data_IF_625666013175
#
_entry.id   IF_625666013175
#
_cell.length_a   1.000
_cell.length_b   1.000
_cell.length_c   1.000
_cell.angle_alpha   90.00
_cell.angle_beta   90.00
_cell.angle_gamma   90.00
#
_symmetry.space_group_name_H-M   'P 1'
#
loop_
_entity.id
_entity.type
_entity.pdbx_description
1 polymer ?
#
# COMPACT_ATOMS: atom_id res chain seq x y z
N UNK A 1 60.51 49.17 -8.10
CA UNK A 1 59.43 48.27 -7.26
C UNK A 1 58.57 49.52 -6.69
N UNK A 2 58.36 50.19 -6.99
CA UNK A 2 57.18 51.16 -6.46
C UNK A 2 56.26 51.30 -6.94
N UNK A 3 55.95 50.78 -8.49
CA UNK A 3 54.49 51.03 -9.61
C UNK A 3 53.99 49.59 -9.22
N UNK A 4 54.69 48.57 -8.76
CA UNK A 4 53.97 47.30 -8.82
C UNK A 4 53.20 47.07 -7.75
N UNK A 5 53.56 47.65 -6.39
CA UNK A 5 52.19 47.35 -5.14
C UNK A 5 51.43 47.94 -5.56
N UNK A 6 50.98 49.50 -6.22
CA UNK A 6 50.08 50.29 -6.08
C UNK A 6 48.81 49.26 -7.63
N UNK A 7 49.95 48.86 -8.18
CA UNK A 7 48.69 48.21 -9.18
C UNK A 7 47.77 46.93 -8.88
N UNK A 8 48.63 45.94 -7.94
CA UNK A 8 48.47 45.09 -7.01
C UNK A 8 47.27 45.28 -5.65
N UNK A 9 47.55 46.51 -5.24
CA UNK A 9 46.54 47.33 -4.37
C UNK A 9 45.39 47.11 -5.16
N UNK A 10 45.04 48.00 -6.30
CA UNK A 10 44.28 48.04 -6.92
C UNK A 10 43.06 47.02 -7.47
N UNK A 11 43.84 46.35 -7.94
CA UNK A 11 43.47 44.69 -8.41
C UNK A 11 42.46 43.91 -7.11
N UNK A 12 43.30 44.18 -5.98
CA UNK A 12 42.99 43.45 -4.39
C UNK A 12 41.52 44.06 -4.13
N UNK A 13 41.37 45.27 -4.74
CA UNK A 13 40.13 46.04 -4.29
C UNK A 13 39.34 45.95 -5.17
N UNK A 14 39.43 46.07 -6.58
CA UNK A 14 38.06 45.49 -7.58
C UNK A 14 37.89 44.31 -7.37
N UNK A 15 38.20 43.08 -6.84
CA UNK A 15 38.08 41.71 -6.52
C UNK A 15 37.04 41.66 -5.42
N UNK A 16 37.44 42.41 -4.57
CA UNK A 16 36.63 42.83 -3.05
C UNK A 16 35.86 43.45 -3.43
N UNK A 17 35.36 44.24 -4.27
CA UNK A 17 34.61 45.31 -3.88
C UNK A 17 32.75 45.34 -4.63
N UNK A 18 32.74 43.81 -5.20
CA UNK A 18 31.85 43.20 -5.76
C UNK A 18 31.11 41.94 -4.60
N UNK A 19 30.94 42.30 -3.14
CA UNK A 19 29.92 42.26 -2.34
C UNK A 19 28.43 42.64 -2.04
N UNK A 20 28.11 43.41 -3.29
CA UNK A 20 26.36 43.45 -2.99
C UNK A 20 26.52 42.00 -3.14
N UNK A 21 25.53 41.54 -2.64
CA UNK A 21 24.35 40.43 -3.01
C UNK A 21 23.82 40.86 -3.51
N UNK A 22 23.90 41.54 -5.22
CA UNK A 22 23.11 41.85 -5.74
C UNK A 22 22.28 40.43 -6.59
N UNK A 23 21.60 39.99 -5.86
CA UNK A 23 20.92 38.64 -6.75
C UNK A 23 20.10 38.83 -7.78
N UNK A 24 20.79 39.78 -8.81
CA UNK A 24 20.29 39.81 -10.10
C UNK A 24 20.43 38.44 -10.83
N UNK A 25 20.17 37.87 -10.32
CA UNK A 25 19.10 36.87 -11.15
C UNK A 25 17.74 37.39 -10.63
N UNK A 26 17.36 37.95 -12.15
CA UNK A 26 16.16 38.41 -12.78
C UNK A 26 15.29 36.92 -12.63
N UNK A 27 14.62 36.67 -11.10
CA UNK A 27 14.06 34.83 -10.90
C UNK A 27 12.88 35.35 -12.22
N UNK A 28 13.26 34.92 -13.30
CA UNK A 28 12.26 34.14 -14.09
C UNK A 28 10.78 33.94 -13.69
N UNK A 29 10.00 34.60 -13.83
CA UNK A 29 8.61 35.03 -12.75
C UNK A 29 8.15 33.33 -13.75
N UNK A 30 7.60 32.24 -12.42
CA UNK A 30 7.09 31.30 -12.51
C UNK A 30 7.81 29.91 -12.81
N UNK A 31 8.80 30.34 -12.96
CA UNK A 31 10.00 28.94 -12.78
C UNK A 31 9.66 28.53 -11.76
N UNK A 32 9.03 28.90 -10.69
CA UNK A 32 9.29 28.37 -8.79
C UNK A 32 10.91 27.85 -8.42
N UNK A 33 10.28 27.12 -7.18
CA UNK A 33 12.01 26.51 -6.39
C UNK A 33 11.84 25.38 -6.93
N UNK A 34 12.77 24.74 -6.86
CA UNK A 34 13.14 23.26 -7.00
C UNK A 34 12.20 22.67 -5.62
N UNK A 35 12.00 23.38 -4.87
CA UNK A 35 12.23 22.69 -3.10
C UNK A 35 10.64 23.50 -2.73
N UNK A 36 9.80 23.29 -2.75
CA UNK A 36 9.01 23.94 -1.86
C UNK A 36 8.82 23.82 -0.48
N UNK A 37 8.50 24.23 0.36
CA UNK A 37 8.60 23.78 1.94
C UNK A 37 7.53 24.37 2.44
N UNK A 38 6.29 24.14 3.03
CA UNK A 38 5.34 24.31 3.36
C UNK A 38 5.63 24.21 5.10
N UNK A 39 6.43 25.30 5.82
CA UNK A 39 6.51 25.03 7.46
C UNK A 39 5.96 26.09 8.27
N UNK A 40 5.59 25.77 9.37
CA UNK A 40 5.09 27.02 10.47
C UNK A 40 3.89 27.22 10.47
N UNK A 41 3.11 27.65 11.49
CA UNK A 41 1.53 28.21 11.74
C UNK A 41 0.92 28.91 10.59
N UNK A 42 1.08 28.30 9.37
CA UNK A 42 0.58 29.57 8.34
C UNK A 42 -1.34 28.56 8.09
N UNK A 43 -1.81 29.66 7.49
CA UNK A 43 -3.67 29.43 8.01
C UNK A 43 -3.50 29.32 6.16
N UNK A 44 -4.66 28.86 5.77
CA UNK A 44 -5.31 28.40 4.71
C UNK A 44 -4.57 29.42 3.40
N UNK A 45 -5.00 30.72 3.80
CA UNK A 45 -4.13 31.67 2.73
C UNK A 45 -2.76 32.10 2.36
N UNK A 46 -2.62 31.92 3.18
CA UNK A 46 -1.36 31.91 3.45
C UNK A 46 -0.04 30.88 2.84
N UNK A 47 -0.57 29.97 3.15
CA UNK A 47 -0.35 28.38 2.45
C UNK A 47 -0.66 28.61 0.51
N UNK A 48 -1.75 28.78 0.72
CA UNK A 48 -2.52 28.92 -0.84
C UNK A 48 -1.63 29.95 -1.65
N UNK A 49 -0.97 31.61 -1.15
CA UNK A 49 -0.45 32.47 -1.37
C UNK A 49 1.22 31.93 -1.45
N UNK A 50 1.95 30.94 -0.78
CA UNK A 50 2.95 30.25 -0.87
C UNK A 50 3.40 29.52 -1.69
N UNK A 51 2.37 28.79 -2.11
CA UNK A 51 1.90 27.25 -2.85
C UNK A 51 2.12 28.15 -4.36
N UNK A 52 1.24 29.48 -4.88
CA UNK A 52 0.87 29.99 -5.79
C UNK A 52 2.47 30.50 -6.61
N UNK A 53 3.04 31.06 -5.30
CA UNK A 53 4.58 31.88 -5.53
C UNK A 53 5.45 31.08 -5.74
N UNK A 54 5.58 29.76 -5.16
CA UNK A 54 6.88 29.11 -5.39
C UNK A 54 7.04 27.39 -6.12
N UNK A 55 5.53 27.39 -6.11
CA UNK A 55 5.52 25.77 -7.02
C UNK A 55 5.39 26.45 -8.44
N UNK A 56 6.10 25.96 -9.72
CA UNK A 56 6.44 26.37 -10.53
C UNK A 56 7.16 25.28 -11.69
N UNK A 57 7.46 25.39 -13.25
CA UNK A 57 8.07 24.11 -13.79
C UNK A 57 9.42 23.64 -13.71
N UNK A 58 10.15 24.67 -12.25
CA UNK A 58 11.38 23.47 -12.44
C UNK A 58 10.91 23.04 -10.64
N UNK A 59 9.76 23.09 -10.29
CA UNK A 59 9.51 22.47 -8.85
C UNK A 59 9.54 20.93 -8.51
N UNK A 60 10.58 19.98 -8.03
CA UNK A 60 10.73 18.79 -8.25
C UNK A 60 9.96 18.32 -6.95
N UNK A 61 10.29 19.08 -5.84
CA UNK A 61 10.13 18.44 -4.63
C UNK A 61 8.82 19.30 -3.67
N UNK A 62 7.96 19.12 -3.15
CA UNK A 62 6.94 19.48 -2.37
C UNK A 62 6.90 18.83 -0.80
N UNK A 63 7.47 19.78 0.22
CA UNK A 63 7.30 18.89 1.71
C UNK A 63 6.08 19.63 2.51
N UNK A 64 5.66 19.37 3.34
CA UNK A 64 4.61 19.70 3.66
C UNK A 64 4.33 19.25 5.50
N UNK A 65 5.02 20.37 5.93
CA UNK A 65 5.62 20.15 7.18
C UNK A 65 7.09 20.03 7.89
N UNK A 66 7.84 19.86 8.68
CA UNK A 66 8.82 19.42 8.79
C UNK A 66 9.22 17.99 9.47
N UNK A 67 10.58 17.15 9.07
CA UNK A 67 10.40 15.69 9.68
C UNK A 67 11.50 16.51 10.81
N UNK A 68 12.52 17.37 11.04
CA UNK A 68 13.75 17.62 11.79
C UNK A 68 12.93 17.88 13.30
N UNK A 69 11.87 18.36 13.58
CA UNK A 69 11.38 18.92 14.66
C UNK A 69 9.71 18.42 15.20
N UNK A 70 9.04 17.53 14.24
CA UNK A 70 7.78 17.46 14.69
C UNK A 70 6.43 19.05 13.95
N UNK A 71 7.16 19.80 13.33
CA UNK A 71 6.78 21.09 13.42
C UNK A 71 5.04 21.24 12.95
N UNK A 72 4.57 21.45 14.08
CA UNK A 72 3.02 21.72 14.38
C UNK A 72 2.80 22.60 13.58
N UNK A 73 1.54 22.04 12.45
CA UNK A 73 0.99 23.19 11.45
C UNK A 73 -0.35 22.98 12.38
N UNK A 74 -0.34 24.42 13.16
CA UNK A 74 -1.54 24.14 13.94
C UNK A 74 -3.18 24.70 13.45
N UNK A 75 -2.64 25.48 12.73
CA UNK A 75 -3.48 26.59 11.79
C UNK A 75 -4.31 25.95 10.62
N UNK A 76 -3.44 25.40 9.56
CA UNK A 76 -3.72 24.80 8.49
C UNK A 76 -4.93 23.79 8.71
N UNK A 77 -5.99 23.92 8.31
CA UNK A 77 -7.45 23.35 7.66
C UNK A 77 -7.82 22.81 6.44
N UNK A 78 -7.14 23.27 5.88
CA UNK A 78 -7.72 22.65 4.02
C UNK A 78 -5.99 23.04 3.37
N UNK A 79 -5.76 22.22 2.84
CA UNK A 79 -4.62 21.92 1.65
C UNK A 79 -4.92 21.72 0.27
N UNK A 80 -4.87 22.74 -1.05
CA UNK A 80 -4.69 22.26 -2.08
C UNK A 80 -3.53 22.42 -3.07
N UNK A 81 -3.10 21.81 -3.43
CA UNK A 81 -1.96 21.09 -4.50
C UNK A 81 -2.15 21.07 -5.95
N UNK A 82 -1.83 22.00 -6.60
CA UNK A 82 -2.29 21.81 -7.87
C UNK A 82 -0.73 21.68 -8.70
N UNK A 83 0.05 20.45 -8.82
CA UNK A 83 1.06 19.83 -9.48
C UNK A 83 1.67 19.81 -10.78
N UNK A 84 2.48 20.10 -11.04
CA UNK A 84 3.40 20.30 -12.18
C UNK A 84 3.71 18.65 -12.69
N UNK A 85 4.16 18.86 -13.80
CA UNK A 85 4.24 16.90 -14.21
C UNK A 85 5.48 16.67 -13.91
N UNK A 86 6.24 17.84 -13.42
CA UNK A 86 7.68 17.40 -13.51
C UNK A 86 8.39 17.16 -11.85
N UNK A 87 6.98 17.32 -10.75
CA UNK A 87 6.99 16.85 -9.81
C UNK A 87 7.42 15.42 -9.64
N UNK A 88 8.58 15.31 -8.56
CA UNK A 88 8.91 13.89 -8.01
C UNK A 88 8.87 13.53 -7.05
N UNK A 89 8.28 14.08 -5.57
CA UNK A 89 8.12 13.83 -4.13
C UNK A 89 7.01 14.92 -4.27
N UNK A 90 6.19 14.36 -2.91
CA UNK A 90 5.14 15.41 -2.83
C UNK A 90 4.86 14.16 -0.63
N UNK A 91 5.50 15.16 0.08
CA UNK A 91 5.51 14.59 1.22
C UNK A 91 4.89 15.19 2.25
N UNK A 92 3.94 14.73 3.58
CA UNK A 92 3.73 15.13 4.43
C UNK A 92 4.48 14.88 5.40
N UNK A 93 5.21 15.37 6.04
CA UNK A 93 5.74 15.12 7.46
C UNK A 93 5.64 15.90 8.30
N UNK A 94 4.71 16.78 8.59
CA UNK A 94 4.01 17.88 9.52
C UNK A 94 3.18 16.65 11.02
N UNK A 95 2.92 17.13 12.10
CA UNK A 95 1.84 16.86 12.49
C UNK A 95 1.07 17.97 12.56
N UNK A 96 -0.55 17.43 11.85
CA UNK A 96 -1.38 18.62 11.83
C UNK A 96 -2.40 18.34 12.87
N UNK A 97 -2.81 19.42 13.49
CA UNK A 97 -4.06 19.42 14.96
C UNK A 97 -4.98 19.86 13.86
N UNK A 98 -5.23 21.15 12.80
CA UNK A 98 -6.56 21.04 12.69
C UNK A 98 -6.38 20.63 11.16
N UNK A 99 -5.95 20.32 10.28
CA UNK A 99 -5.94 19.75 8.75
C UNK A 99 -7.28 18.99 8.51
N UNK A 100 -8.12 19.01 7.96
CA UNK A 100 -9.39 18.85 7.32
C UNK A 100 -9.33 18.47 6.26
N UNK A 101 -8.83 18.98 5.08
CA UNK A 101 -8.75 18.41 3.70
C UNK A 101 -7.46 18.78 2.91
N UNK A 102 -7.54 17.24 2.47
CA UNK A 102 -5.92 17.78 1.57
C UNK A 102 -6.71 17.16 0.24
N UNK A 103 -6.37 18.22 -0.57
CA UNK A 103 -6.63 18.03 -2.28
C UNK A 103 -5.10 18.05 -3.23
N UNK A 104 -4.71 17.09 -4.18
CA UNK A 104 -3.81 16.71 -4.68
C UNK A 104 -4.30 16.71 -6.57
N UNK A 105 -4.16 17.88 -7.15
CA UNK A 105 -4.78 17.92 -8.75
C UNK A 105 -3.17 17.55 -9.50
N UNK A 106 -3.21 16.50 -9.69
CA UNK A 106 -2.23 16.62 -10.69
C UNK A 106 -2.45 16.74 -12.60
N UNK A 107 -1.74 16.45 -13.38
CA UNK A 107 -1.75 16.78 -14.99
C UNK A 107 -1.50 15.76 -15.73
N UNK A 108 -2.36 14.02 -15.49
CA UNK A 108 -1.60 13.52 -16.79
C UNK A 108 -0.85 12.55 -15.80
N UNK A 109 0.19 11.89 -16.55
CA UNK A 109 1.19 10.80 -16.01
C UNK A 109 2.16 11.56 -15.74
N UNK A 110 2.46 10.71 -14.11
CA UNK A 110 3.72 11.40 -13.39
C UNK A 110 4.65 10.13 -13.06
N UNK A 111 5.26 9.62 -13.68
CA UNK A 111 5.56 8.35 -13.39
C UNK A 111 6.85 8.17 -12.64
N UNK A 112 7.33 9.24 -12.14
CA UNK A 112 8.38 9.53 -11.24
C UNK A 112 8.28 10.02 -9.87
N UNK A 113 6.78 10.54 -9.45
CA UNK A 113 6.08 11.18 -8.52
C UNK A 113 5.82 9.95 -7.71
N UNK A 114 6.69 10.42 -6.16
CA UNK A 114 5.97 9.52 -5.19
C UNK A 114 4.95 10.41 -4.11
N UNK A 115 4.09 10.00 -3.68
CA UNK A 115 2.99 10.77 -2.97
C UNK A 115 3.09 10.45 -1.70
N UNK A 116 3.34 10.76 -0.72
CA UNK A 116 3.28 10.48 0.81
C UNK A 116 2.51 11.64 1.64
N UNK A 117 1.23 10.88 1.47
CA UNK A 117 -0.14 11.74 2.63
C UNK A 117 -0.41 11.03 3.93
N UNK A 118 -0.06 11.95 4.88
CA UNK A 118 -0.40 11.54 6.06
C UNK A 118 -0.67 12.74 6.41
N UNK A 119 -2.40 12.29 6.63
CA UNK A 119 -3.27 12.89 7.20
C UNK A 119 -3.15 13.63 8.88
N UNK A 120 -3.67 14.43 9.53
CA UNK A 120 -3.74 14.81 10.94
C UNK A 120 -5.29 14.93 11.69
N UNK A 121 -5.18 14.97 13.18
CA UNK A 121 -6.31 14.66 13.87
C UNK A 121 -7.48 14.46 13.47
N UNK A 122 -7.76 15.51 13.04
CA UNK A 122 -9.19 15.70 12.38
C UNK A 122 -8.97 15.80 10.39
N UNK A 123 -8.09 15.08 9.95
CA UNK A 123 -8.48 14.75 8.44
C UNK A 123 -9.81 14.39 8.07
N UNK A 124 -10.85 14.63 7.44
CA UNK A 124 -11.77 14.07 7.03
C UNK A 124 -11.90 13.39 5.70
N UNK A 125 -10.87 14.58 4.76
CA UNK A 125 -11.01 13.90 3.26
C UNK A 125 -9.30 14.09 2.44
N UNK A 126 -8.97 13.13 1.79
CA UNK A 126 -8.50 13.39 0.95
C UNK A 126 -8.72 13.11 -0.18
N UNK A 127 -8.02 13.54 -1.32
CA UNK A 127 -9.07 13.60 -2.37
C UNK A 127 -7.21 13.41 -4.06
N UNK A 128 -7.04 12.78 -4.41
CA UNK A 128 -6.16 13.03 -4.93
C UNK A 128 -6.24 12.40 -6.32
N UNK A 129 -6.88 13.22 -7.68
CA UNK A 129 -7.09 13.71 -9.18
C UNK A 129 -6.19 14.21 -10.38
N UNK A 130 -6.56 13.55 -11.32
CA UNK A 130 -5.52 14.19 -12.90
C UNK A 130 -4.45 13.38 -12.70
N UNK A 131 -4.07 12.36 -12.10
CA UNK A 131 -2.75 11.88 -12.01
C UNK A 131 -3.26 10.33 -12.75
N UNK A 132 -2.59 10.04 -13.51
CA UNK A 132 -2.97 8.34 -14.48
C UNK A 132 -2.28 7.79 -14.17
N UNK A 133 -0.65 8.38 -13.43
CA UNK A 133 0.35 7.07 -13.56
C UNK A 133 1.56 7.91 -12.30
N UNK A 134 1.43 6.70 -11.46
CA UNK A 134 2.50 7.49 -10.21
C UNK A 134 3.92 6.19 -10.54
N UNK A 135 4.78 6.37 -9.51
CA UNK A 135 5.95 5.86 -9.01
C UNK A 135 5.42 4.97 -7.58
N UNK A 136 5.19 6.14 -7.14
CA UNK A 136 4.82 5.45 -5.94
C UNK A 136 3.51 6.30 -4.93
N UNK A 137 2.60 5.72 -4.59
CA UNK A 137 1.31 6.27 -3.22
C UNK A 137 1.38 5.54 -1.97
N UNK A 138 1.55 6.43 -1.01
CA UNK A 138 1.41 6.04 0.10
C UNK A 138 -0.10 6.66 0.58
N UNK A 139 -1.10 6.40 0.96
CA UNK A 139 -2.03 7.37 1.63
C UNK A 139 -2.45 6.76 3.30
N UNK A 140 -2.13 7.32 4.33
CA UNK A 140 -2.59 6.63 5.48
C UNK A 140 -2.59 7.77 6.84
N UNK A 141 -2.69 7.49 7.94
CA UNK A 141 -3.19 8.17 9.21
C UNK A 141 -1.95 8.08 10.43
N UNK A 142 -1.06 7.15 9.72
CA UNK A 142 0.05 6.73 10.84
C UNK A 142 0.28 7.42 11.75
N UNK A 143 0.02 6.85 13.21
CA UNK A 143 0.43 7.92 14.19
C UNK A 143 -0.35 8.71 14.94
N UNK A 144 -1.29 9.03 13.91
CA UNK A 144 -2.73 10.01 14.70
C UNK A 144 -3.38 9.27 15.23
N UNK A 145 -3.99 9.90 16.31
CA UNK A 145 -5.16 9.84 17.11
C UNK A 145 -6.32 10.13 16.62
N UNK A 146 -6.65 10.24 15.25
CA UNK A 146 -7.84 10.48 14.85
C UNK A 146 -8.73 10.71 15.21
N UNK A 147 -9.88 11.74 15.27
CA UNK A 147 -11.37 11.92 15.79
C UNK A 147 -12.14 11.36 15.42
N UNK A 148 -12.34 11.41 13.96
CA UNK A 148 -13.59 11.37 12.68
C UNK A 148 -13.20 10.72 11.77
N UNK A 149 -14.44 10.22 10.77
CA UNK A 149 -14.06 9.76 9.56
C UNK A 149 -13.32 9.93 8.72
N UNK A 150 -12.72 9.35 7.91
CA UNK A 150 -11.98 10.18 6.61
C UNK A 150 -12.46 9.73 5.50
N UNK A 151 -12.65 9.80 4.67
CA UNK A 151 -12.65 9.86 2.89
C UNK A 151 -11.74 9.32 2.34
N UNK A 152 -10.96 8.50 1.67
CA UNK A 152 -9.66 8.59 0.53
C UNK A 152 -10.48 8.24 -0.57
N UNK A 153 -10.06 9.45 -1.39
CA UNK A 153 -10.72 8.74 -2.79
C UNK A 153 -9.60 9.51 -3.84
N UNK A 154 -9.15 8.54 -4.64
CA UNK A 154 -8.11 8.44 -5.74
C UNK A 154 -8.49 8.71 -7.49
N UNK A 155 -8.63 9.58 -7.74
CA UNK A 155 -9.44 9.56 -9.09
C UNK A 155 -8.51 9.30 -10.53
N UNK A 156 -8.85 8.84 -11.58
CA UNK A 156 -7.99 8.85 -12.64
C UNK A 156 -6.47 7.87 -12.76
N UNK A 157 -6.13 7.35 -11.47
CA UNK A 157 -4.97 6.74 -11.25
C UNK A 157 -5.36 5.49 -11.98
N UNK A 158 -4.44 5.12 -13.12
CA UNK A 158 -4.50 4.07 -13.91
C UNK A 158 -3.29 2.40 -13.04
N UNK A 159 -2.14 3.59 -13.25
CA UNK A 159 -0.63 2.76 -12.77
C UNK A 159 0.51 3.24 -11.33
N UNK A 160 0.27 2.24 -10.96
CA UNK A 160 1.51 2.57 -9.52
C UNK A 160 2.99 1.43 -10.07
N UNK A 161 3.94 2.32 -10.42
CA UNK A 161 4.99 0.83 -11.11
C UNK A 161 5.60 0.51 -10.00
N UNK A 162 6.08 1.11 -8.69
CA UNK A 162 6.90 0.28 -7.59
C UNK A 162 5.79 -0.08 -6.50
N UNK A 163 5.20 1.10 -5.78
CA UNK A 163 3.81 0.48 -4.83
C UNK A 163 2.83 1.12 -4.57
N UNK A 164 1.56 0.79 -4.26
CA UNK A 164 0.50 1.45 -3.61
C UNK A 164 0.27 1.53 -2.04
N UNK A 165 0.44 1.95 -1.51
CA UNK A 165 -0.06 1.53 0.01
C UNK A 165 -0.99 2.47 0.74
N UNK A 166 -1.85 1.98 1.09
CA UNK A 166 -2.87 2.93 2.32
C UNK A 166 -2.51 2.00 3.68
N UNK A 167 -2.16 2.95 4.63
CA UNK A 167 -2.28 2.42 6.08
C UNK A 167 -3.08 3.23 6.76
N UNK A 168 -4.18 2.75 7.46
CA UNK A 168 -4.82 3.46 8.66
C UNK A 168 -4.03 2.41 10.00
N UNK A 169 -3.35 2.81 10.52
CA UNK A 169 -3.45 1.90 12.13
C UNK A 169 -3.25 2.80 12.72
N UNK A 170 -4.71 2.94 13.20
CA UNK A 170 -4.83 3.91 14.04
C UNK A 170 -4.46 3.02 15.53
N UNK A 171 -3.54 4.21 16.84
CA UNK A 171 -2.94 3.13 17.89
C UNK A 171 -3.79 1.94 18.79
N UNK A 172 -3.71 1.55 19.46
CA UNK A 172 -3.65 0.73 20.14
C UNK A 172 -5.31 0.74 21.23
N UNK A 173 -5.81 1.73 21.26
CA UNK A 173 -6.90 2.40 21.25
C UNK A 173 -7.95 2.81 20.50
N UNK A 174 -8.38 2.70 19.57
CA UNK A 174 -8.93 3.31 18.56
C UNK A 174 -10.17 1.91 17.95
N UNK A 175 -11.25 1.32 17.99
CA UNK A 175 -11.89 0.20 17.95
C UNK A 175 -13.23 0.59 17.10
N UNK A 176 -12.95 2.18 16.96
CA UNK A 176 -14.56 3.10 15.98
C UNK A 176 -14.31 3.58 15.53
N UNK A 177 -12.84 4.14 14.62
CA UNK A 177 -13.07 4.91 13.80
C UNK A 177 -12.66 3.96 11.96
N UNK A 178 -13.36 5.00 11.39
CA UNK A 178 -13.92 4.50 9.94
C UNK A 178 -13.56 5.05 8.95
N UNK A 179 -12.77 4.08 7.94
CA UNK A 179 -11.99 4.94 7.18
C UNK A 179 -13.05 4.56 5.90
N UNK A 180 -12.87 5.09 4.82
CA UNK A 180 -13.34 4.85 3.26
C UNK A 180 -12.20 4.98 2.12
N UNK A 181 -12.06 4.33 1.94
CA UNK A 181 -11.07 3.87 -0.12
C UNK A 181 -11.32 3.63 -1.10
N UNK A 182 -11.49 4.10 -1.76
CA UNK A 182 -12.30 4.49 -3.21
C UNK A 182 -10.98 5.08 -4.30
N UNK A 183 -10.51 4.19 -4.77
CA UNK A 183 -9.77 3.85 -6.33
C UNK A 183 -9.79 3.08 -7.33
N UNK A 184 -11.01 2.95 -8.13
CA UNK A 184 -11.95 2.80 -8.71
C UNK A 184 -11.28 2.02 -10.06
N UNK A 185 -9.87 3.63 -10.47
CA UNK A 185 -9.48 3.72 -11.57
C UNK A 185 -7.84 2.91 -12.10
N UNK A 186 -7.76 2.36 -10.57
CA UNK A 186 -6.40 1.91 -10.90
C UNK A 186 -6.73 0.39 -11.21
N UNK A 187 -5.31 0.15 -12.37
CA UNK A 187 -5.53 -1.14 -12.97
C UNK A 187 -4.28 -2.02 -12.63
N UNK A 188 -3.49 -1.40 -12.62
CA UNK A 188 -1.77 -1.82 -12.29
C UNK A 188 -1.23 -1.09 -11.09
N UNK A 189 -1.13 -2.84 -10.11
CA UNK A 189 0.27 -2.50 -9.35
C UNK A 189 0.90 -2.78 -9.68
N UNK A 190 2.97 -2.21 -9.64
CA UNK A 190 3.87 -3.11 -9.75
C UNK A 190 4.01 -4.06 -11.26
N UNK A 191 3.49 -4.02 -12.19
CA UNK A 191 3.38 -4.76 -12.83
C UNK A 191 4.78 -5.23 -13.49
N UNK A 192 5.76 -4.50 -13.28
CA UNK A 192 6.90 -4.38 -14.15
C UNK A 192 8.72 -4.92 -13.24
N UNK A 193 8.24 -4.94 -11.75
CA UNK A 193 8.73 -4.50 -10.99
C UNK A 193 9.52 -6.15 -10.22
N UNK A 194 10.67 -6.90 -10.72
CA UNK A 194 10.84 -8.14 -10.48
C UNK A 194 11.72 -8.49 -9.17
N UNK A 195 10.90 -8.94 -7.86
CA UNK A 195 11.61 -9.13 -6.42
C UNK A 195 12.32 -8.05 -6.05
N UNK A 196 11.66 -6.93 -5.78
CA UNK A 196 12.23 -6.18 -4.75
C UNK A 196 11.56 -6.18 -3.41
N UNK A 197 12.55 -7.02 -2.47
CA UNK A 197 12.18 -7.34 -1.07
C UNK A 197 12.03 -5.95 -0.27
N UNK A 198 12.67 -4.90 -0.45
CA UNK A 198 12.55 -3.70 -0.07
C UNK A 198 11.39 -2.66 -1.11
N UNK A 199 10.95 -2.91 -2.01
CA UNK A 199 9.54 -2.65 -2.49
C UNK A 199 8.45 -3.02 -1.77
N UNK A 200 8.13 -2.49 -0.63
CA UNK A 200 7.24 -2.49 0.07
C UNK A 200 5.33 -2.75 -1.25
N UNK A 201 5.13 -3.78 -1.19
CA UNK A 201 4.12 -4.43 -2.29
C UNK A 201 3.09 -3.44 -1.79
N UNK A 202 1.56 -3.58 -2.18
CA UNK A 202 0.87 -2.71 -2.29
C UNK A 202 0.32 -3.40 -0.66
N UNK A 203 0.72 -2.69 0.47
CA UNK A 203 -0.07 -2.90 2.09
C UNK A 203 -1.25 -2.03 1.61
N UNK A 204 -2.60 -2.53 1.76
CA UNK A 204 -4.13 -2.27 2.10
C UNK A 204 -4.20 -2.15 3.79
N UNK A 205 -3.40 -1.71 4.58
CA UNK A 205 -3.82 -1.67 6.18
C UNK A 205 -4.46 -0.91 6.37
N UNK A 206 -5.67 -1.17 7.40
CA UNK A 206 -6.45 -0.54 8.61
C UNK A 206 -7.82 -0.56 8.72
N UNK A 207 -8.61 0.42 9.37
CA UNK A 207 -9.51 0.02 10.03
C UNK A 207 -10.63 0.91 8.97
N UNK A 208 -10.82 -0.19 7.76
CA UNK A 208 -12.14 0.42 6.69
C UNK A 208 -13.05 0.39 6.87
N UNK A 209 -14.29 1.07 6.74
CA UNK A 209 -15.86 0.42 6.50
C UNK A 209 -16.08 0.26 5.34
N UNK A 210 -15.97 1.02 4.23
CA UNK A 210 -15.72 0.51 3.05
C UNK A 210 -14.40 0.39 1.99
N UNK A 211 -14.33 -0.38 1.30
CA UNK A 211 -12.87 0.02 0.18
C UNK A 211 -13.23 -0.70 -1.00
N UNK A 212 -13.21 0.12 -1.86
CA UNK A 212 -12.93 0.41 -3.72
C UNK A 212 -12.41 0.19 -4.39
N UNK A 213 -11.63 -0.69 -4.92
CA UNK A 213 -10.34 -0.93 -6.32
C UNK A 213 -11.02 -1.95 -7.32
N UNK A 214 -12.67 -1.16 -7.91
CA UNK A 214 -13.27 -2.50 -8.40
C UNK A 214 -12.45 -2.54 -10.39
N UNK A 215 -11.50 -1.81 -10.48
CA UNK A 215 -10.60 -1.85 -11.80
C UNK A 215 -9.21 -2.72 -11.69
N UNK A 216 -8.99 -2.83 -10.45
CA UNK A 216 -7.39 -3.64 -10.14
C UNK A 216 -7.52 -4.87 -10.95
N UNK A 217 -6.81 -5.06 -11.55
CA UNK A 217 -6.33 -6.32 -12.81
C UNK A 217 -5.03 -7.13 -12.10
N UNK A 218 -4.24 -6.43 -12.10
CA UNK A 218 -2.75 -6.79 -11.49
C UNK A 218 -2.10 -6.35 -10.75
N UNK A 219 -1.90 -7.27 -9.55
CA UNK A 219 -0.46 -7.07 -8.42
C UNK A 219 0.24 -7.71 -8.50
N UNK A 220 0.84 -7.45 -9.63
CA UNK A 220 2.76 -8.45 -9.55
C UNK A 220 3.84 -7.98 -8.41
N UNK A 221 4.30 -8.89 -7.59
CA UNK A 221 5.22 -8.34 -6.86
C UNK A 221 4.58 -7.57 -5.70
N UNK A 222 3.00 -7.39 -5.31
CA UNK A 222 2.67 -6.77 -4.28
C UNK A 222 2.01 -7.97 -3.38
N UNK A 223 2.27 -7.76 -2.57
CA UNK A 223 1.33 -8.05 -0.72
C UNK A 223 -0.01 -7.47 -0.63
N UNK A 224 -0.95 -7.79 -1.35
CA UNK A 224 -2.50 -7.48 -0.87
C UNK A 224 -2.65 -7.99 0.69
N UNK A 225 -1.85 -7.08 1.55
CA UNK A 225 -2.19 -6.93 2.87
C UNK A 225 -3.93 -6.29 3.37
N UNK A 226 -4.67 -7.53 3.48
CA UNK A 226 -5.65 -6.91 3.87
C UNK A 226 -6.43 -6.64 5.86
N UNK A 227 -7.00 -5.40 6.57
CA UNK A 227 -6.85 -5.38 7.66
C UNK A 227 -8.16 -4.71 8.15
N UNK A 228 -9.49 -4.97 7.93
CA UNK A 228 -10.53 -4.01 7.83
C UNK A 228 -11.61 -4.28 9.27
N UNK A 229 -12.42 -3.46 9.05
CA UNK A 229 -13.52 -2.97 9.76
C UNK A 229 -14.90 -3.29 8.47
N UNK A 230 -14.79 -4.66 8.41
CA UNK A 230 -15.78 -5.10 7.19
C UNK A 230 -15.94 -6.32 6.94
N UNK A 231 -17.08 -6.74 6.96
CA UNK A 231 -16.94 -8.36 6.73
C UNK A 231 -17.36 -8.94 5.52
N UNK A 232 -16.44 -8.56 4.16
CA UNK A 232 -16.40 -8.49 3.39
C UNK A 232 -15.46 -7.66 2.70
N UNK A 233 -14.22 -8.41 2.24
CA UNK A 233 -13.38 -7.25 0.94
C UNK A 233 -13.32 -7.71 -0.51
N UNK A 234 -13.78 -7.52 -1.77
CA UNK A 234 -14.00 -8.09 -2.76
C UNK A 234 -13.25 -7.05 -3.84
N UNK A 235 -12.29 -7.95 -4.64
CA UNK A 235 -11.90 -7.21 -5.91
C UNK A 235 -11.81 -8.01 -7.07
N UNK A 236 -13.52 -6.86 -7.81
CA UNK A 236 -14.29 -8.52 -8.52
C UNK A 236 -13.44 -8.37 -10.03
N UNK A 237 -12.30 -7.58 -10.49
CA UNK A 237 -11.39 -7.01 -11.76
C UNK A 237 -9.98 -7.90 -11.38
N UNK A 238 -9.73 -8.71 -10.50
CA UNK A 238 -8.22 -8.76 -9.87
C UNK A 238 -8.12 -10.38 -10.67
N UNK A 239 -7.21 -10.37 -11.49
CA UNK A 239 -6.80 -11.81 -12.41
C UNK A 239 -5.48 -12.23 -11.95
N UNK A 240 -4.51 -11.52 -11.46
CA UNK A 240 -3.33 -11.78 -11.12
C UNK A 240 -3.03 -10.65 -9.34
N UNK A 241 -2.21 -11.30 -8.61
CA UNK A 241 -1.53 -11.10 -7.54
C UNK A 241 -0.53 -12.10 -6.85
N UNK A 242 0.50 -11.55 -6.70
CA UNK A 242 1.84 -12.42 -6.51
C UNK A 242 1.56 -12.84 -4.90
N UNK A 243 1.33 -11.97 -4.06
CA UNK A 243 0.81 -12.07 -2.62
C UNK A 243 -0.30 -12.27 -2.01
N UNK A 244 -1.29 -13.08 -1.56
CA UNK A 244 -2.34 -12.00 -0.59
C UNK A 244 -2.04 -12.60 0.24
N UNK A 245 -1.95 -11.73 1.56
CA UNK A 245 -1.52 -12.15 3.32
C UNK A 245 -2.40 -11.23 3.81
N UNK A 246 -3.28 -11.92 4.58
CA UNK A 246 -5.00 -11.62 5.37
C UNK A 246 -4.10 -12.21 6.52
N UNK A 247 -3.42 -11.50 7.44
CA UNK A 247 -2.94 -11.39 9.29
C UNK A 247 -4.12 -10.60 9.70
N UNK A 248 -4.97 -11.91 10.00
CA UNK A 248 -6.57 -11.11 10.94
C UNK A 248 -5.55 -11.31 12.06
N UNK A 249 -4.73 -10.26 13.00
CA UNK A 249 -3.98 -10.13 14.08
C UNK A 249 -4.94 -10.38 15.23
N UNK A 250 -4.88 -10.66 16.49
CA UNK A 250 -6.22 -10.56 17.13
C UNK A 250 -6.77 -9.48 17.89
N UNK A 251 -6.00 -8.70 18.06
CA UNK A 251 -5.87 -7.27 18.67
C UNK A 251 -6.86 -6.19 17.48
N UNK A 252 -6.85 -6.33 16.08
CA UNK A 252 -7.33 -5.12 15.33
C UNK A 252 -8.19 -5.91 14.38
N UNK A 253 -8.46 -7.11 14.27
CA UNK A 253 -9.04 -7.52 13.32
C UNK A 253 -10.19 -8.63 13.06
N UNK A 254 -11.39 -8.51 13.49
CA UNK A 254 -12.59 -9.43 14.45
C UNK A 254 -13.55 -9.68 13.37
N UNK A 255 -13.86 -8.99 12.29
CA UNK A 255 -14.55 -8.57 11.37
C UNK A 255 -14.08 -8.87 9.66
N UNK A 256 -12.97 -9.19 9.71
CA UNK A 256 -13.08 -9.41 8.37
C UNK A 256 -13.46 -10.98 8.06
N UNK A 257 -14.25 -10.98 7.60
CA UNK A 257 -15.02 -12.33 7.43
C UNK A 257 -14.92 -13.50 5.65
N UNK A 258 -15.00 -12.17 5.38
CA UNK A 258 -14.86 -12.76 3.58
C UNK A 258 -13.82 -12.05 2.66
N UNK A 259 -13.35 -13.05 2.07
CA UNK A 259 -12.24 -12.64 0.95
C UNK A 259 -12.93 -12.99 -0.27
N UNK A 260 -13.33 -12.48 -1.59
CA UNK A 260 -14.08 -12.70 -2.67
C UNK A 260 -13.28 -11.97 -3.51
N UNK A 261 -12.41 -13.06 -4.60
CA UNK A 261 -11.84 -12.51 -5.42
C UNK A 261 -12.16 -13.22 -6.98
N UNK A 262 -13.21 -13.24 -7.49
CA UNK A 262 -14.14 -14.07 -8.29
C UNK A 262 -13.24 -14.47 -9.62
N UNK A 263 -12.76 -13.60 -10.31
CA UNK A 263 -11.76 -13.50 -11.55
C UNK A 263 -10.32 -14.08 -11.11
N UNK A 264 -9.71 -14.43 -9.90
CA UNK A 264 -8.10 -14.22 -9.81
C UNK A 264 -7.87 -15.95 -10.11
N UNK A 265 -7.56 -15.98 -10.88
CA UNK A 265 -6.65 -17.27 -12.04
C UNK A 265 -5.27 -17.70 -11.47
N UNK A 266 -4.55 -17.04 -10.96
CA UNK A 266 -3.42 -17.39 -10.61
C UNK A 266 -2.84 -16.67 -9.59
N UNK A 267 -2.01 -17.06 -8.60
CA UNK A 267 -1.39 -16.78 -7.38
C UNK A 267 -0.18 -17.16 -6.87
N UNK A 268 0.72 -16.64 -6.40
CA UNK A 268 2.29 -17.12 -6.14
C UNK A 268 1.27 -17.65 -4.34
N UNK A 269 1.41 -16.92 -3.95
CA UNK A 269 1.53 -17.06 -2.24
C UNK A 269 0.15 -16.21 -1.86
N UNK A 270 -0.72 -17.66 -1.36
CA UNK A 270 -1.89 -17.01 0.09
C UNK A 270 -1.40 -17.35 1.75
N UNK A 271 -1.16 -16.84 2.18
CA UNK A 271 -1.22 -16.54 3.92
C UNK A 271 -2.04 -15.61 4.36
N UNK A 272 -2.89 -16.71 4.41
CA UNK A 272 -3.91 -16.42 5.51
C UNK A 272 -4.28 -17.06 6.86
N UNK A 273 -4.49 -15.32 7.89
CA UNK A 273 -4.52 -16.47 9.06
C UNK A 273 -5.62 -15.55 10.22
N UNK A 274 -6.35 -16.69 10.70
CA UNK A 274 -6.98 -15.39 11.94
C UNK A 274 -8.60 -15.60 11.91
N UNK A 275 -9.36 -14.63 11.96
CA UNK A 275 -11.04 -14.59 11.96
C UNK A 275 -11.17 -14.84 10.93
N UNK A 276 -10.89 -15.25 10.15
CA UNK A 276 -11.52 -15.19 8.54
C UNK A 276 -12.46 -16.76 8.30
N UNK A 277 -13.62 -16.73 7.73
CA UNK A 277 -14.52 -17.36 7.81
C UNK A 277 -14.49 -17.85 6.43
N UNK A 278 -14.49 -17.26 5.03
CA UNK A 278 -14.55 -17.73 3.65
C UNK A 278 -13.33 -16.82 2.92
N UNK A 279 -12.84 -17.60 2.00
CA UNK A 279 -11.74 -17.05 1.18
C UNK A 279 -12.32 -17.88 -0.22
N UNK A 280 -12.73 -17.04 -0.98
CA UNK A 280 -13.44 -17.37 -2.35
C UNK A 280 -12.85 -17.08 -3.69
N UNK A 281 -12.27 -18.04 -4.12
CA UNK A 281 -11.34 -18.10 -5.35
C UNK A 281 -11.98 -19.05 -6.89
N UNK A 282 -12.81 -18.55 -7.32
CA UNK A 282 -13.99 -20.05 -7.67
C UNK A 282 -13.60 -20.28 -9.03
N UNK A 283 -12.19 -19.06 -9.52
CA UNK A 283 -11.52 -19.79 -11.08
C UNK A 283 -10.16 -19.67 -10.61
N UNK A 284 -9.59 -19.91 -9.39
CA UNK A 284 -7.78 -20.21 -9.29
C UNK A 284 -7.47 -21.03 -9.69
N UNK A 285 -6.58 -21.15 -10.63
CA UNK A 285 -5.85 -22.76 -11.15
C UNK A 285 -4.86 -23.01 -10.78
N UNK A 286 -4.12 -21.82 -10.37
CA UNK A 286 -2.58 -21.94 -9.91
C UNK A 286 -2.63 -20.99 -9.05
N UNK A 287 -2.07 -21.92 -7.61
CA UNK A 287 -1.72 -21.42 -6.58
C UNK A 287 -0.12 -21.92 -5.73
N UNK A 288 0.94 -21.39 -5.98
CA UNK A 288 2.13 -21.83 -5.42
C UNK A 288 2.22 -22.66 -4.14
N UNK A 289 1.75 -21.76 -3.41
CA UNK A 289 1.63 -21.92 -1.82
C UNK A 289 0.74 -21.30 -1.15
N UNK A 290 0.06 -21.99 -0.61
CA UNK A 290 -1.16 -22.11 0.52
C UNK A 290 -1.13 -22.21 1.70
N UNK A 291 -0.99 -21.09 2.83
CA UNK A 291 -1.26 -21.60 4.02
C UNK A 291 -2.12 -20.69 4.71
N UNK A 292 -3.00 -21.08 5.20
CA UNK A 292 -4.24 -20.85 6.04
C UNK A 292 -4.37 -21.61 7.46
N UNK A 293 -4.65 -20.84 7.91
CA UNK A 293 -4.76 -20.92 9.72
C UNK A 293 -5.64 -20.02 10.10
N UNK A 294 -5.99 -20.81 11.56
CA UNK A 294 -6.87 -20.03 12.29
C UNK A 294 -6.70 -20.19 13.56
N UNK A 295 -6.07 -19.28 14.36
CA UNK A 295 -5.38 -19.11 15.91
C UNK A 295 -6.55 -19.17 16.50
N UNK A 296 -7.42 -19.17 16.11
CA UNK A 296 -8.77 -19.58 17.51
C UNK A 296 -9.65 -20.51 17.22
N UNK A 297 -9.95 -21.13 18.46
CA UNK A 297 -10.46 -22.65 18.01
C UNK A 297 -11.89 -22.96 17.72
N UNK A 298 -12.73 -21.96 17.17
CA UNK A 298 -14.33 -22.11 17.47
C UNK A 298 -14.32 -21.66 16.21
N UNK A 299 -13.82 -21.64 15.27
CA UNK A 299 -14.81 -21.94 13.28
C UNK A 299 -13.49 -22.27 12.79
N UNK A 300 -14.01 -22.82 11.14
CA UNK A 300 -13.40 -23.46 10.20
C UNK A 300 -13.30 -22.57 9.54
N UNK A 301 -12.25 -21.97 8.38
CA UNK A 301 -11.97 -21.50 7.59
C UNK A 301 -12.46 -22.21 6.36
N UNK A 302 -13.72 -21.53 5.58
CA UNK A 302 -14.03 -22.12 4.24
C UNK A 302 -13.39 -21.92 3.35
N UNK A 303 -12.13 -22.53 2.72
CA UNK A 303 -11.53 -22.20 1.49
C UNK A 303 -12.13 -23.04 0.12
N UNK A 304 -12.34 -21.80 -0.84
CA UNK A 304 -13.40 -22.30 -2.01
C UNK A 304 -12.22 -22.18 -3.21
N UNK A 305 -11.60 -23.45 -3.72
CA UNK A 305 -10.72 -23.18 -4.68
C UNK A 305 -10.97 -24.16 -5.66
N UNK A 306 -12.32 -24.40 -6.47
CA UNK A 306 -12.37 -25.51 -6.61
C UNK A 306 -11.83 -26.18 -7.97
N UNK A 307 -11.19 -25.35 -8.92
CA UNK A 307 -9.82 -25.51 -10.26
C UNK A 307 -9.17 -25.39 -9.99
N UNK A 308 -8.62 -25.50 -8.50
CA UNK A 308 -6.87 -25.76 -8.05
C UNK A 308 -6.05 -26.69 -9.08
N UNK A 309 -5.50 -26.55 -9.97
CA UNK A 309 -4.76 -27.61 -10.65
C UNK A 309 -3.21 -27.60 -10.45
N UNK A 310 -2.99 -26.70 -9.88
CA UNK A 310 -1.87 -26.34 -9.56
C UNK A 310 -0.65 -25.92 -8.09
N UNK A 311 -0.03 -26.64 -7.35
CA UNK A 311 0.16 -26.00 -5.70
C UNK A 311 1.70 -26.91 -5.54
N UNK A 312 2.31 -26.47 -5.12
CA UNK A 312 3.98 -26.77 -4.46
C UNK A 312 3.84 -26.75 -2.99
N UNK A 313 3.09 -26.08 -2.63
CA UNK A 313 2.56 -25.87 -1.09
C UNK A 313 1.56 -25.99 -0.28
N UNK A 314 0.72 -27.05 0.67
CA UNK A 314 0.03 -26.68 1.04
C UNK A 314 0.02 -26.86 3.00
N UNK A 315 -0.25 -25.96 3.58
CA UNK A 315 -0.06 -25.69 4.61
C UNK A 315 -1.95 -25.38 5.45
N UNK A 316 -2.33 -26.36 6.68
CA UNK A 316 -3.62 -26.06 7.16
C UNK A 316 -3.34 -26.23 8.34
N UNK A 317 -4.51 -25.13 9.59
CA UNK A 317 -4.20 -25.11 10.76
C UNK A 317 -5.89 -24.75 11.05
N UNK A 318 -6.97 -25.10 10.53
CA UNK A 318 -7.78 -24.59 10.36
C UNK A 318 -9.26 -25.10 10.85
N UNK A 319 -8.56 -25.85 11.87
CA UNK A 319 -9.47 -26.44 12.72
C UNK A 319 -10.21 -27.46 11.77
N UNK A 320 -9.77 -27.85 10.28
CA UNK A 320 -10.67 -28.93 9.83
C UNK A 320 -11.26 -30.37 10.27
N UNK A 321 -12.36 -31.37 9.93
CA UNK A 321 -12.87 -32.35 10.35
C UNK A 321 -12.05 -33.31 9.58
N UNK A 322 -12.13 -34.68 9.90
CA UNK A 322 -11.18 -35.79 9.24
C UNK A 322 -11.65 -35.84 7.80
N UNK A 323 -13.36 -35.35 7.57
CA UNK A 323 -13.60 -35.43 5.76
C UNK A 323 -13.12 -34.48 5.16
N UNK A 324 -12.47 -33.41 5.45
CA UNK A 324 -12.17 -32.23 4.95
C UNK A 324 -10.69 -32.33 4.62
N UNK A 325 -9.87 -33.48 5.59
CA UNK A 325 -8.41 -33.46 5.42
C UNK A 325 -8.47 -34.60 4.35
N UNK A 326 -9.49 -35.46 4.40
CA UNK A 326 -9.51 -36.71 3.54
C UNK A 326 -9.74 -35.98 2.11
N UNK A 327 -10.86 -35.15 1.70
CA UNK A 327 -11.19 -34.11 0.60
C UNK A 327 -9.67 -33.86 -0.07
N UNK A 328 -9.14 -33.11 0.71
CA UNK A 328 -7.28 -32.73 0.41
C UNK A 328 -6.85 -33.58 0.25
N UNK A 329 -6.38 -34.79 0.73
CA UNK A 329 -5.38 -35.80 0.58
C UNK A 329 -6.47 -36.17 -0.70
N UNK A 330 -7.30 -36.14 -0.96
CA UNK A 330 -8.07 -36.75 -2.31
C UNK A 330 -6.86 -35.99 -3.68
N UNK A 331 -7.73 -34.74 -3.20
CA UNK A 331 -7.65 -33.83 -4.67
C UNK A 331 -6.02 -33.29 -5.10
N UNK A 332 -5.00 -33.85 -4.14
CA UNK A 332 -3.63 -33.27 -4.36
C UNK A 332 -3.13 -35.07 -5.01
N UNK A 333 -3.73 -35.59 -5.27
CA UNK A 333 -3.42 -36.62 -6.11
C UNK A 333 -3.21 -36.47 -7.63
N UNK A 334 -3.89 -35.23 -7.71
CA UNK A 334 -4.36 -34.48 -9.28
C UNK A 334 -3.62 -33.59 -9.56
N UNK A 335 -3.35 -32.46 -8.68
CA UNK A 335 -2.84 -31.21 -8.29
C UNK A 335 -1.23 -31.53 -9.03
N UNK A 336 -0.77 -30.85 -9.87
CA UNK A 336 0.84 -30.57 -10.43
C UNK A 336 1.20 -29.55 -9.84
N UNK A 337 2.41 -29.84 -9.53
CA UNK A 337 3.62 -31.30 -10.05
C UNK A 337 2.76 -32.15 -9.52
N UNK A 338 2.84 -33.76 -9.78
CA UNK A 338 2.38 -35.37 -9.48
C UNK A 338 3.35 -35.27 -8.28
N UNK A 339 4.43 -34.78 -8.20
CA UNK A 339 5.61 -34.96 -7.12
C UNK A 339 6.41 -34.09 -6.73
N UNK A 340 7.22 -33.85 -5.36
CA UNK A 340 7.98 -32.74 -4.92
C UNK A 340 6.88 -31.69 -4.45
N UNK A 341 5.84 -31.97 -4.10
CA UNK A 341 4.56 -30.96 -3.38
C UNK A 341 5.00 -31.46 -1.95
N UNK A 342 5.06 -29.98 -0.87
CA UNK A 342 4.80 -30.21 0.37
C UNK A 342 3.05 -30.35 0.98
N UNK A 343 2.94 -31.30 1.38
CA UNK A 343 1.37 -31.29 2.34
C UNK A 343 1.66 -31.25 3.46
N UNK A 344 1.21 -30.04 4.64
CA UNK A 344 1.24 -30.05 5.91
C UNK A 344 0.16 -30.09 6.28
N UNK A 345 -0.63 -31.09 7.00
CA UNK A 345 -1.96 -31.34 7.90
C UNK A 345 -1.44 -31.40 9.39
N UNK A 346 -0.45 -31.35 9.48
CA UNK A 346 -0.09 -31.94 11.05
C UNK A 346 -0.91 -31.08 12.40
N UNK A 347 -1.63 -30.46 12.31
CA UNK A 347 -1.94 -29.54 13.37
C UNK A 347 -3.24 -30.30 12.87
N UNK A 348 -4.24 -30.79 11.91
CA UNK A 348 -5.28 -31.00 11.42
C UNK A 348 -5.73 -32.47 12.44
N UNK A 349 -6.90 -33.34 12.40
CA UNK A 349 -7.40 -34.40 13.01
C UNK A 349 -6.90 -35.31 11.97
N UNK A 350 -6.62 -36.65 12.24
CA UNK A 350 -5.86 -37.49 11.73
C UNK A 350 -6.89 -38.23 10.20
N UNK A 351 -6.36 -38.34 9.00
CA UNK A 351 -7.19 -39.12 8.03
C UNK A 351 -7.81 -40.34 8.49
N UNK A 352 -8.86 -40.70 7.99
CA UNK A 352 -9.23 -41.98 8.24
C UNK A 352 -9.82 -42.67 6.73
N UNK A 353 -10.06 -43.88 6.57
CA UNK A 353 -10.55 -44.69 5.59
C UNK A 353 -9.47 -44.38 4.40
N UNK A 354 -10.47 -43.85 3.33
CA UNK A 354 -9.51 -43.53 1.51
C UNK A 354 -8.55 -42.57 1.64
N UNK A 355 -8.73 -41.47 2.89
CA UNK A 355 -7.51 -40.58 2.98
C UNK A 355 -6.20 -41.23 3.73
N UNK A 356 -6.23 -41.84 4.57
CA UNK A 356 -5.21 -43.19 4.56
C UNK A 356 -4.23 -43.54 3.43
N UNK A 357 -4.66 -44.60 2.66
CA UNK A 357 -4.65 -44.95 1.08
C UNK A 357 -3.98 -43.55 0.48
N UNK A 358 -4.88 -42.46 0.46
CA UNK A 358 -4.68 -41.26 -0.73
C UNK A 358 -2.94 -40.30 0.37
N UNK A 359 -3.19 -40.26 1.11
CA UNK A 359 -1.74 -39.83 2.48
C UNK A 359 -0.53 -41.14 1.43
N UNK A 360 -0.56 -42.41 1.50
CA UNK A 360 0.42 -42.93 1.37
C UNK A 360 0.61 -42.99 -0.22
N UNK A 361 0.23 -42.74 -1.13
CA UNK A 361 -0.27 -42.54 -2.77
C UNK A 361 0.51 -41.63 -3.25
N UNK A 362 0.43 -40.10 -2.47
CA UNK A 362 0.88 -39.03 -2.20
C UNK A 362 2.38 -38.75 -1.60
N UNK A 363 2.67 -39.67 -0.71
CA UNK A 363 4.47 -40.15 -0.51
C UNK A 363 4.61 -41.06 -1.83
N UNK A 364 4.39 -41.97 -2.07
CA UNK A 364 4.90 -42.94 -3.21
C UNK A 364 5.22 -41.80 -3.99
N UNK A 365 4.25 -40.77 -4.74
CA UNK A 365 4.41 -39.93 -5.93
C UNK A 365 5.85 -38.94 -5.50
N UNK A 366 6.51 -39.29 -4.34
CA UNK A 366 7.62 -38.55 -4.04
C UNK A 366 7.35 -37.09 -3.12
N UNK A 367 5.81 -36.96 -2.77
CA UNK A 367 5.14 -35.89 -1.63
C UNK A 367 5.93 -35.98 -0.72
N UNK A 368 6.51 -34.49 0.28
CA UNK A 368 6.54 -34.56 1.75
C UNK A 368 4.73 -34.30 2.39
N UNK A 369 4.38 -35.33 2.84
CA UNK A 369 3.07 -35.52 3.36
C UNK A 369 3.14 -35.41 5.14
N UNK A 370 2.65 -34.38 5.81
CA UNK A 370 2.33 -34.21 7.28
C UNK A 370 1.30 -34.09 7.59
N UNK A 371 0.77 -35.33 8.45
CA UNK A 371 -0.31 -35.36 9.08
C UNK A 371 0.06 -35.91 10.36
N UNK A 372 -1.47 -35.25 11.27
CA UNK A 372 -1.28 -36.38 13.05
C UNK A 372 -1.49 -37.63 13.11
#
# INVERSE_FOLDING_TARGET
MKKLKTVALFILITLFGCTEENNYYTTAEGLGKVNVYIEGDLTDAECAAKLKAEVGTITENIYIGSQENYARLTELTNLELDIPTNVKKIYFTGIYEKLKTIKIKGHGSMPLCEIYVSGGKLTESILVEGITELKYMYAGLNGVTISQFCNVEIKDLQEVSKGFAFTGYPGPNILNKQFTLKCNDLKYVNKNFIYDIEATGGSIGGHFTSFSMTGLKDMSNARLGINPIGNQVTLPALEKVYELNCLASNNYNKNLNIINLPVLTTIDNIICSGFLYTINLPVLSIGKGISIGNYTSNHTMNFNAPVLNYCLGYTSNNNLNSSDVNAILNKFLTIQPLSGKYIDLYYEPAPTGQGIIDKQALINQGNNVLTN
#
